data_IF_262679658505
#
_entry.id   IF_262679658505
#
_cell.length_a   1.000
_cell.length_b   1.000
_cell.length_c   1.000
_cell.angle_alpha   90.00
_cell.angle_beta   90.00
_cell.angle_gamma   90.00
#
_symmetry.space_group_name_H-M   'P 1'
#
loop_
_entity.id
_entity.type
_entity.pdbx_description
1 polymer ?
#
# COMPACT_ATOMS: atom_id res chain seq x y z
N UNK A 1 9.33 66.95 22.62
CA UNK A 1 8.41 66.09 22.13
C UNK A 1 9.15 65.26 21.14
N UNK A 2 9.28 63.74 21.74
CA UNK A 2 10.20 62.69 20.94
C UNK A 2 9.92 61.65 21.36
N UNK A 3 8.67 61.14 22.21
CA UNK A 3 8.25 59.87 22.69
C UNK A 3 7.22 59.04 21.64
N UNK A 4 6.40 59.51 20.63
CA UNK A 4 5.08 59.15 19.60
C UNK A 4 5.76 58.18 18.48
N UNK A 5 7.27 58.42 17.98
CA UNK A 5 7.43 57.97 16.69
C UNK A 5 7.65 56.40 16.75
N UNK A 6 8.58 56.22 17.85
CA UNK A 6 9.00 54.79 18.16
C UNK A 6 7.63 53.47 18.38
N UNK A 7 6.24 53.87 18.38
CA UNK A 7 5.42 53.29 18.80
C UNK A 7 4.61 52.69 17.34
N UNK A 8 4.52 53.40 16.27
CA UNK A 8 4.53 53.39 14.63
C UNK A 8 5.46 52.66 14.11
N UNK A 9 6.39 52.46 13.84
CA UNK A 9 7.85 52.04 13.40
C UNK A 9 7.53 50.88 13.94
N UNK A 10 7.09 50.26 15.30
CA UNK A 10 7.12 48.93 15.49
C UNK A 10 5.77 48.12 15.14
N UNK A 11 4.81 49.06 14.92
CA UNK A 11 3.57 48.77 14.34
C UNK A 11 3.61 48.19 12.75
N UNK A 12 4.68 48.98 12.29
CA UNK A 12 5.20 48.76 11.09
C UNK A 12 5.49 47.17 10.72
N UNK A 13 6.65 47.34 11.76
CA UNK A 13 7.50 46.32 11.43
C UNK A 13 7.08 44.99 11.43
N UNK A 14 5.82 45.31 12.39
CA UNK A 14 4.79 43.78 12.47
C UNK A 14 4.18 43.15 11.17
N UNK A 15 3.83 44.28 10.56
CA UNK A 15 3.06 43.92 9.44
C UNK A 15 4.36 43.43 7.66
N UNK A 16 5.25 43.67 8.27
CA UNK A 16 6.08 43.43 7.17
C UNK A 16 6.94 41.54 7.24
N UNK A 17 6.54 40.96 8.69
CA UNK A 17 6.90 39.69 8.02
C UNK A 17 5.76 38.63 8.18
N UNK A 18 4.80 38.92 7.69
CA UNK A 18 3.79 37.93 7.04
C UNK A 18 3.31 38.30 5.76
N UNK A 19 4.28 38.82 4.97
CA UNK A 19 4.31 38.97 3.37
C UNK A 19 5.62 37.94 2.98
N UNK A 20 6.50 37.80 3.98
CA UNK A 20 7.81 36.86 3.55
C UNK A 20 7.27 35.43 3.26
N UNK A 21 6.71 34.76 4.58
CA UNK A 21 5.93 33.89 4.52
C UNK A 21 5.12 32.92 3.39
N UNK A 22 4.18 34.21 2.97
CA UNK A 22 3.54 33.72 2.07
C UNK A 22 4.36 33.77 0.62
N UNK A 23 5.28 34.25 0.45
CA UNK A 23 6.25 34.24 -0.85
C UNK A 23 6.45 32.99 -1.99
N UNK A 24 6.19 31.51 -0.50
CA UNK A 24 7.47 30.29 -1.32
C UNK A 24 5.89 29.60 -0.85
N UNK A 25 4.17 30.10 -1.13
CA UNK A 25 3.77 28.90 -1.29
C UNK A 25 3.36 28.39 -2.76
N UNK A 26 3.37 26.97 -3.14
CA UNK A 26 3.04 26.99 -4.34
C UNK A 26 1.62 27.43 -4.93
N UNK A 27 1.72 28.33 -6.10
CA UNK A 27 0.36 28.83 -6.68
C UNK A 27 -0.21 27.64 -7.19
N UNK A 28 -0.83 26.43 -6.40
CA UNK A 28 -1.56 24.98 -6.72
C UNK A 28 -2.36 25.26 -8.24
N UNK A 29 -2.86 26.76 -8.44
CA UNK A 29 -4.13 26.47 -9.50
C UNK A 29 -3.19 26.46 -10.41
N UNK A 30 -2.04 27.69 -10.96
CA UNK A 30 -1.30 27.12 -11.98
C UNK A 30 -0.76 26.10 -12.61
N UNK A 31 -0.21 25.55 -11.13
CA UNK A 31 0.99 24.14 -11.33
C UNK A 31 0.20 23.06 -11.77
N UNK A 32 -0.89 23.28 -11.23
CA UNK A 32 -2.01 21.61 -11.47
C UNK A 32 -3.53 22.31 -12.96
N UNK A 33 -3.12 23.33 -13.22
CA UNK A 33 -3.90 24.08 -14.49
C UNK A 33 -3.36 22.67 -15.83
N UNK A 34 -2.40 22.44 -15.77
CA UNK A 34 -2.17 21.32 -17.17
C UNK A 34 -2.51 19.93 -17.12
N UNK A 35 -2.63 19.64 -15.65
CA UNK A 35 -3.05 17.85 -15.60
C UNK A 35 -4.36 17.56 -14.96
N UNK A 36 -5.27 18.93 -15.09
CA UNK A 36 -6.82 18.42 -14.44
C UNK A 36 -7.87 19.72 -14.51
N UNK A 37 -8.52 19.92 -14.02
CA UNK A 37 -9.10 21.02 -13.69
C UNK A 37 -9.93 21.52 -12.36
N UNK A 38 -9.89 22.96 -12.17
CA UNK A 38 -11.13 23.71 -10.89
C UNK A 38 -12.49 23.17 -10.88
N UNK A 39 -12.89 22.56 -9.57
CA UNK A 39 -13.96 22.62 -9.65
C UNK A 39 -14.91 23.50 -8.79
N UNK A 40 -15.44 24.58 -8.83
CA UNK A 40 -16.42 25.22 -7.42
C UNK A 40 -17.73 24.45 -7.12
N UNK A 41 -17.14 23.60 -5.42
CA UNK A 41 -18.30 23.35 -4.97
C UNK A 41 -19.17 24.78 -4.48
N UNK A 42 -20.47 24.35 -3.95
CA UNK A 42 -21.16 25.28 -2.66
C UNK A 42 -20.28 25.58 -1.69
N UNK A 43 -20.66 26.68 -1.60
CA UNK A 43 -19.96 27.55 -0.13
C UNK A 43 -18.33 27.78 -0.57
N UNK A 44 -18.12 28.29 -1.57
CA UNK A 44 -16.94 29.01 -1.91
C UNK A 44 -15.68 28.07 -1.63
N UNK A 45 -16.07 26.50 -1.91
CA UNK A 45 -15.04 25.46 -1.77
C UNK A 45 -14.71 24.92 -3.26
N UNK A 46 -13.09 25.54 -3.59
CA UNK A 46 -12.61 25.21 -4.79
C UNK A 46 -11.62 23.91 -4.53
N UNK A 47 -11.87 22.50 -5.42
CA UNK A 47 -11.34 21.35 -5.46
C UNK A 47 -10.91 21.01 -6.55
N UNK A 48 -10.25 20.34 -7.03
CA UNK A 48 -9.48 19.83 -7.91
C UNK A 48 -9.41 18.45 -8.20
N UNK A 49 -9.58 17.74 -9.82
CA UNK A 49 -9.39 16.90 -10.17
C UNK A 49 -8.77 16.58 -11.18
N UNK A 50 -7.79 15.04 -11.23
CA UNK A 50 -7.40 14.99 -12.49
C UNK A 50 -7.95 14.60 -13.83
N UNK A 51 -7.77 15.19 -15.35
CA UNK A 51 -8.74 14.41 -15.96
C UNK A 51 -8.15 13.74 -17.35
N UNK A 52 -6.94 13.18 -17.15
CA UNK A 52 -5.73 12.20 -17.91
C UNK A 52 -5.61 11.03 -16.84
N UNK A 53 -6.37 10.57 -16.08
CA UNK A 53 -5.95 9.38 -15.28
C UNK A 53 -7.13 8.28 -15.78
N UNK A 54 -6.84 6.77 -15.72
CA UNK A 54 -7.32 5.55 -16.42
C UNK A 54 -8.65 5.24 -15.41
N UNK A 55 -9.46 4.76 -16.03
CA UNK A 55 -10.64 4.68 -14.85
C UNK A 55 -10.51 4.25 -13.70
N UNK A 56 -9.52 2.97 -13.50
CA UNK A 56 -9.40 2.54 -12.03
C UNK A 56 -8.75 3.08 -11.13
N UNK A 57 -8.15 4.50 -11.70
CA UNK A 57 -7.62 4.98 -11.02
C UNK A 57 -7.76 5.23 -9.80
N UNK A 58 -7.05 5.96 -8.87
CA UNK A 58 -7.31 6.33 -7.21
C UNK A 58 -5.91 6.76 -6.47
N UNK A 59 -6.21 7.62 -5.66
CA UNK A 59 -5.02 8.34 -5.02
C UNK A 59 -4.08 7.19 -4.67
N UNK A 60 -2.63 7.71 -4.39
CA UNK A 60 -1.16 6.57 -3.97
C UNK A 60 -1.85 5.06 -4.46
N UNK A 61 -1.58 5.23 -6.01
CA UNK A 61 -1.89 4.02 -6.44
C UNK A 61 -0.71 3.92 -7.32
N UNK A 62 -0.08 5.25 -8.19
CA UNK A 62 0.98 5.35 -9.23
C UNK A 62 1.98 5.33 -8.48
N UNK A 63 3.18 4.62 -8.16
CA UNK A 63 4.13 5.68 -7.21
C UNK A 63 4.88 3.98 -6.17
N UNK A 64 5.71 5.15 -4.95
CA UNK A 64 5.82 3.54 -4.05
C UNK A 64 6.31 4.33 -2.56
N UNK A 65 6.30 3.67 -1.34
CA UNK A 65 6.14 3.59 -0.42
C UNK A 65 8.08 4.14 0.00
N UNK A 66 8.71 5.39 0.42
CA UNK A 66 9.89 5.21 0.94
C UNK A 66 9.83 5.64 2.51
N UNK A 67 11.01 5.19 3.03
CA UNK A 67 11.15 5.22 4.43
C UNK A 67 11.74 6.64 4.39
N UNK A 68 11.40 7.78 5.51
CA UNK A 68 12.34 9.04 5.71
C UNK A 68 12.34 9.05 7.00
N UNK A 69 13.48 10.45 7.47
CA UNK A 69 13.13 10.48 9.14
C UNK A 69 11.90 10.80 9.49
N UNK A 70 10.93 11.34 8.80
CA UNK A 70 9.62 11.94 9.09
C UNK A 70 8.44 10.70 8.98
N UNK A 71 8.86 9.31 8.70
CA UNK A 71 8.15 8.83 8.13
C UNK A 71 7.81 7.90 6.78
N UNK A 72 6.63 6.98 6.56
CA UNK A 72 6.42 6.86 5.01
C UNK A 72 6.01 7.88 4.02
N UNK A 73 6.80 8.11 3.19
CA UNK A 73 6.93 9.20 2.78
C UNK A 73 6.20 8.42 1.15
N UNK A 74 4.88 9.11 0.40
CA UNK A 74 4.61 8.57 -0.91
C UNK A 74 5.75 9.20 -2.04
N UNK A 75 6.03 8.40 -2.63
CA UNK A 75 6.73 9.05 -4.23
C UNK A 75 6.13 8.55 -5.30
N UNK A 76 5.33 9.57 -5.66
CA UNK A 76 4.65 9.29 -6.82
C UNK A 76 4.97 9.21 -8.54
N UNK A 77 4.54 9.09 -9.15
CA UNK A 77 5.23 8.87 -10.61
C UNK A 77 3.69 9.39 -11.35
N UNK A 78 3.19 10.31 -10.98
CA UNK A 78 2.40 11.36 -11.31
C UNK A 78 2.69 12.62 -11.43
N UNK A 79 2.61 13.42 -12.77
CA UNK A 79 3.05 14.46 -12.57
C UNK A 79 2.76 15.52 -11.38
N UNK A 80 1.36 15.39 -11.44
CA UNK A 80 0.86 16.35 -10.29
C UNK A 80 1.47 15.61 -8.86
N UNK A 81 2.23 14.87 -8.80
CA UNK A 81 2.36 13.97 -7.62
C UNK A 81 2.39 15.02 -6.19
N UNK A 82 3.90 15.82 -6.64
CA UNK A 82 4.31 16.43 -5.40
C UNK A 82 3.40 17.55 -4.84
N UNK A 83 2.90 17.59 -5.13
CA UNK A 83 1.22 18.65 -4.75
C UNK A 83 0.75 17.93 -4.27
N UNK A 84 -0.47 16.98 -4.90
CA UNK A 84 -1.81 16.64 -4.29
C UNK A 84 -1.43 15.97 -3.61
N UNK A 85 -0.33 15.10 -3.06
CA UNK A 85 -0.44 13.94 -1.95
C UNK A 85 0.00 14.85 -0.94
N UNK A 86 0.78 16.03 -0.84
CA UNK A 86 1.50 16.49 0.31
C UNK A 86 0.66 17.80 0.83
N UNK A 87 0.07 18.10 -0.26
CA UNK A 87 -0.49 19.60 0.42
C UNK A 87 -1.90 19.56 0.11
N UNK A 88 -2.58 18.20 0.67
CA UNK A 88 -4.35 18.30 0.32
C UNK A 88 -4.78 17.23 0.65
N UNK A 89 -6.27 16.58 0.88
CA UNK A 89 -7.00 15.77 0.90
C UNK A 89 -7.42 15.12 -0.29
N UNK A 90 -7.49 13.78 -0.08
CA UNK A 90 -8.27 13.11 -1.47
C UNK A 90 -9.82 13.08 -1.27
N UNK A 91 -10.89 13.08 -1.64
CA UNK A 91 -12.51 12.58 -1.34
C UNK A 91 -13.16 12.01 -2.39
N UNK A 92 -13.64 11.00 -2.70
CA UNK A 92 -14.50 10.56 -3.61
C UNK A 92 -15.84 11.23 -3.26
N UNK A 93 -16.14 12.22 -4.59
CA UNK A 93 -17.63 13.05 -4.93
C UNK A 93 -18.53 11.63 -5.92
N UNK A 94 -19.65 11.16 -6.04
CA UNK A 94 -20.49 10.63 -6.57
C UNK A 94 -20.41 11.09 -7.90
N UNK A 95 -20.42 12.47 -8.19
CA UNK A 95 -20.57 13.24 -9.49
C UNK A 95 -18.99 13.16 -10.28
N UNK A 96 -17.96 13.53 -9.65
CA UNK A 96 -16.79 13.66 -10.19
C UNK A 96 -15.91 12.78 -9.61
N UNK A 97 -15.84 11.61 -8.84
CA UNK A 97 -14.55 10.83 -8.41
C UNK A 97 -13.94 11.30 -7.90
N UNK A 98 -12.54 11.04 -7.88
CA UNK A 98 -11.77 11.39 -7.46
C UNK A 98 -11.05 12.73 -6.88
N UNK A 99 -11.77 14.10 -5.89
CA UNK A 99 -11.20 15.20 -5.82
C UNK A 99 -10.60 15.67 -4.65
N UNK A 100 -10.03 16.16 -4.86
CA UNK A 100 -8.83 16.73 -4.20
C UNK A 100 -8.99 18.37 -3.65
N UNK A 101 -9.06 18.52 -2.10
CA UNK A 101 -9.23 19.36 -0.99
C UNK A 101 -7.48 20.16 -0.77
N UNK A 102 -7.47 21.25 -1.44
CA UNK A 102 -6.12 21.95 -1.22
C UNK A 102 -6.06 22.21 0.69
N UNK A 103 -4.32 21.85 0.79
CA UNK A 103 -4.81 22.50 2.11
C UNK A 103 -2.76 22.85 2.33
N UNK A 104 -3.05 23.41 3.20
CA UNK A 104 -1.58 24.63 3.46
C UNK A 104 -0.26 23.81 4.36
N UNK A 105 -1.01 22.65 4.84
CA UNK A 105 -0.41 22.02 5.81
C UNK A 105 0.22 20.90 4.74
N UNK A 106 1.98 20.72 4.48
CA UNK A 106 2.64 19.66 4.15
C UNK A 106 2.29 18.61 5.12
N UNK A 107 2.31 17.35 4.34
CA UNK A 107 3.07 15.93 5.08
C UNK A 107 3.29 14.63 3.92
N UNK A 108 3.86 13.94 4.54
CA UNK A 108 4.78 12.65 4.17
C UNK A 108 3.72 12.41 3.01
N UNK A 109 2.30 11.64 3.88
CA UNK A 109 1.42 11.09 3.04
C UNK A 109 -0.18 11.43 4.24
N UNK A 110 -1.09 11.75 3.14
CA UNK A 110 -2.33 11.82 3.93
C UNK A 110 -3.56 10.61 3.89
N UNK A 111 -2.82 9.46 4.73
CA UNK A 111 -3.20 7.96 4.55
C UNK A 111 -4.13 7.16 5.51
N UNK A 112 -5.16 6.75 6.08
CA UNK A 112 -5.37 5.53 6.65
C UNK A 112 -3.86 4.20 6.63
N UNK A 113 -3.81 3.86 7.54
CA UNK A 113 -2.94 2.63 7.39
C UNK A 113 -4.09 1.46 7.90
N UNK A 114 -4.26 -0.18 7.37
CA UNK A 114 -4.93 -1.16 7.59
C UNK A 114 -4.09 -2.26 7.43
N UNK A 115 -3.32 -3.45 8.43
CA UNK A 115 -2.65 -4.25 8.08
C UNK A 115 -2.93 -5.43 8.54
N UNK A 116 -2.67 -6.41 8.43
CA UNK A 116 -2.53 -8.20 9.12
C UNK A 116 -1.25 -8.63 8.96
N UNK A 117 -1.16 -10.02 9.13
CA UNK A 117 0.00 -11.07 9.39
C UNK A 117 0.99 -10.83 7.75
N UNK A 118 0.08 -10.54 6.49
CA UNK A 118 0.56 -11.06 5.21
C UNK A 118 0.20 -9.43 3.96
N UNK A 119 -0.56 -8.80 4.59
CA UNK A 119 -1.23 -7.81 3.90
C UNK A 119 -0.96 -6.39 4.67
N UNK A 120 -0.50 -5.16 3.83
CA UNK A 120 -0.76 -3.83 4.51
C UNK A 120 -1.26 -3.12 3.47
N UNK A 121 -2.09 -2.35 3.72
CA UNK A 121 -2.79 -1.57 2.76
C UNK A 121 -3.12 0.15 3.49
N UNK A 122 -3.60 1.03 2.48
CA UNK A 122 -3.45 2.37 2.79
C UNK A 122 -4.88 2.67 2.24
N UNK A 123 -5.14 3.68 2.36
CA UNK A 123 -6.55 4.35 1.41
C UNK A 123 -6.42 6.35 2.21
N UNK A 124 -6.79 6.77 0.68
CA UNK A 124 -6.51 8.30 1.42
C UNK A 124 -7.26 8.93 2.35
N UNK A 125 -7.04 9.75 3.21
CA UNK A 125 -7.55 9.82 4.95
C UNK A 125 -8.60 11.50 3.69
N UNK A 126 -9.57 11.28 4.13
CA UNK A 126 -10.77 12.01 3.57
C UNK A 126 -10.54 13.86 4.20
N UNK A 127 -11.04 14.89 3.78
CA UNK A 127 -10.86 15.82 3.91
C UNK A 127 -12.04 16.41 5.70
N UNK A 128 -12.99 15.55 5.15
CA UNK A 128 -14.41 15.65 6.12
C UNK A 128 -13.52 14.90 7.62
N UNK A 129 -12.54 14.44 7.71
CA UNK A 129 -11.69 14.01 8.54
C UNK A 129 -10.37 14.65 9.01
N UNK A 130 -11.29 15.68 9.70
CA UNK A 130 -10.46 16.76 10.88
C UNK A 130 -9.57 16.52 11.71
N UNK A 131 -8.27 16.73 11.44
CA UNK A 131 -7.67 16.49 12.50
C UNK A 131 -6.81 17.89 12.51
N UNK A 132 -6.88 18.44 14.04
CA UNK A 132 -6.45 19.51 14.78
C UNK A 132 -5.35 19.09 15.86
N UNK A 133 -4.26 19.95 15.43
CA UNK A 133 -2.91 19.31 16.26
C UNK A 133 -2.78 20.30 17.66
N UNK A 134 -4.33 20.93 17.88
CA UNK A 134 -3.91 21.86 19.14
C UNK A 134 -5.28 22.02 20.14
N UNK A 135 -6.59 20.90 19.90
CA UNK A 135 -6.64 20.09 20.75
C UNK A 135 -7.03 18.71 20.88
N UNK A 136 -6.52 18.31 21.71
CA UNK A 136 -6.54 16.59 21.19
C UNK A 136 -7.85 15.92 20.76
N UNK A 137 -7.92 15.26 19.47
CA UNK A 137 -8.45 14.83 18.98
C UNK A 137 -10.09 14.83 19.08
N UNK A 138 -10.56 15.90 18.30
CA UNK A 138 -12.05 15.58 17.99
C UNK A 138 -12.75 15.17 16.83
N UNK A 139 -12.71 13.23 16.98
CA UNK A 139 -12.48 12.57 16.16
C UNK A 139 -14.21 12.95 15.70
N UNK A 140 -14.97 12.96 14.62
CA UNK A 140 -15.66 12.90 14.02
C UNK A 140 -15.99 11.56 13.49
N UNK A 141 -17.13 10.56 14.99
CA UNK A 141 -17.26 9.07 14.50
C UNK A 141 -17.71 8.48 13.05
N UNK A 142 -17.94 9.13 12.23
CA UNK A 142 -19.04 8.59 11.53
C UNK A 142 -18.56 8.70 9.97
N UNK A 143 -17.15 8.43 9.73
CA UNK A 143 -16.45 7.49 8.37
C UNK A 143 -16.24 6.72 8.41
N UNK A 144 -16.32 6.07 7.45
CA UNK A 144 -16.29 4.59 7.21
C UNK A 144 -15.00 4.20 6.13
N UNK A 145 -14.06 4.26 5.56
CA UNK A 145 -13.48 4.40 4.00
C UNK A 145 -14.23 3.05 3.36
N UNK A 146 -14.73 3.34 2.41
CA UNK A 146 -15.81 1.69 1.56
C UNK A 146 -14.06 1.03 1.14
N UNK A 147 -14.03 0.09 1.18
CA UNK A 147 -13.34 -0.84 0.52
C UNK A 147 -12.70 -0.35 -0.27
N UNK A 148 -13.78 -0.30 -1.50
CA UNK A 148 -12.95 0.01 -2.65
C UNK A 148 -11.64 1.18 -2.95
N UNK A 149 -11.72 2.03 -1.79
CA UNK A 149 -11.18 2.75 -2.37
C UNK A 149 -9.59 2.63 -1.51
N UNK A 150 -9.49 1.31 -0.65
CA UNK A 150 -7.97 1.00 -0.26
C UNK A 150 -7.30 0.15 -1.30
N UNK A 151 -6.17 0.22 -1.20
CA UNK A 151 -4.77 -0.25 -1.76
C UNK A 151 -4.45 -1.25 -1.15
N UNK A 152 -4.62 -2.74 -1.43
CA UNK A 152 -3.59 -3.73 -0.59
C UNK A 152 -2.12 -4.19 -1.15
N UNK A 153 -1.36 -4.43 -0.35
CA UNK A 153 -0.31 -5.28 -1.43
C UNK A 153 -0.08 -6.18 -0.08
N UNK A 154 0.62 -7.54 -0.36
CA UNK A 154 1.51 -8.11 0.26
C UNK A 154 2.89 -7.28 1.03
N UNK A 155 3.12 -7.65 1.92
CA UNK A 155 4.53 -7.03 2.82
C UNK A 155 5.78 -7.21 1.66
N UNK A 156 6.23 -8.39 0.90
CA UNK A 156 7.19 -8.80 0.10
C UNK A 156 6.82 -7.96 -0.84
N UNK A 157 5.92 -6.63 -1.56
CA UNK A 157 5.84 -6.22 -2.45
C UNK A 157 6.08 -4.67 -2.17
N UNK A 158 5.75 -4.38 -0.40
CA UNK A 158 5.45 -2.83 -0.01
C UNK A 158 6.53 -2.39 -1.07
N UNK A 159 7.73 -2.32 -0.39
CA UNK A 159 8.66 -1.75 -1.13
C UNK A 159 9.72 -1.72 -2.74
N UNK A 160 8.44 -2.32 -3.49
CA UNK A 160 8.21 -2.30 -4.79
C UNK A 160 8.50 -0.96 -5.35
N UNK A 161 9.34 -1.15 -6.25
CA UNK A 161 9.87 0.24 -7.51
C UNK A 161 8.19 0.72 -7.82
N UNK A 162 7.00 0.02 -8.11
CA UNK A 162 6.08 0.23 -8.83
C UNK A 162 4.65 -0.80 -7.81
N UNK A 163 4.23 -0.16 -6.87
CA UNK A 163 2.90 -0.86 -6.27
C UNK A 163 2.21 -1.24 -7.23
N UNK A 164 1.97 -0.39 -8.06
CA UNK A 164 0.79 -0.35 -8.80
C UNK A 164 0.39 -2.10 -9.43
N UNK A 165 1.54 -2.59 -9.81
CA UNK A 165 1.93 -4.37 -10.51
C UNK A 165 1.40 -5.36 -9.37
N UNK A 166 1.53 -5.17 -8.19
CA UNK A 166 1.42 -5.97 -6.60
C UNK A 166 0.00 -5.59 -6.50
N UNK A 167 -0.93 -4.57 -6.57
CA UNK A 167 -2.56 -4.37 -6.11
C UNK A 167 -2.91 -5.58 -5.71
N UNK A 168 -3.54 -5.88 -4.94
CA UNK A 168 -4.68 -6.72 -4.60
C UNK A 168 -5.86 -6.56 -5.69
N UNK A 169 -6.15 -7.23 -6.79
CA UNK A 169 -7.39 -6.75 -7.34
C UNK A 169 -8.69 -6.56 -6.62
N UNK A 170 -9.83 -5.97 -7.49
CA UNK A 170 -11.10 -5.52 -6.81
C UNK A 170 -10.88 -6.89 -6.27
N UNK A 171 -11.84 -7.94 -6.86
CA UNK A 171 -12.51 -9.32 -6.26
C UNK A 171 -12.09 -9.76 -5.09
N UNK A 172 -11.08 -9.99 -4.90
CA UNK A 172 -10.45 -10.04 -3.36
C UNK A 172 -9.94 -9.31 -2.53
N UNK A 173 -10.43 -7.83 -2.44
CA UNK A 173 -10.62 -6.71 -1.78
C UNK A 173 -10.98 -6.85 -0.61
N UNK A 174 -12.64 -7.21 -1.04
CA UNK A 174 -13.49 -6.59 0.31
C UNK A 174 -13.02 -8.44 0.98
N UNK A 175 -12.46 -9.49 0.70
CA UNK A 175 -12.23 -10.84 1.85
C UNK A 175 -11.58 -10.15 2.79
N UNK A 176 -9.69 -9.46 2.10
CA UNK A 176 -9.08 -8.30 2.67
C UNK A 176 -9.60 -7.95 3.32
N UNK A 177 -10.90 -6.62 3.40
CA UNK A 177 -10.83 -5.96 4.33
C UNK A 177 -11.67 -6.14 5.15
N UNK A 178 -12.56 -7.47 5.52
CA UNK A 178 -13.25 -8.07 6.01
C UNK A 178 -12.43 -9.10 6.99
N UNK A 179 -11.41 -9.56 6.95
CA UNK A 179 -10.70 -10.37 7.86
C UNK A 179 -10.75 -10.11 9.22
N UNK A 180 -10.92 -10.79 9.99
CA UNK A 180 -11.53 -10.87 11.94
C UNK A 180 -9.80 -10.66 12.28
N UNK A 181 -8.37 -10.87 11.63
CA UNK A 181 -7.62 -9.94 12.66
C UNK A 181 -7.43 -8.45 12.49
N UNK A 182 -8.02 -7.96 10.70
CA UNK A 182 -7.82 -6.67 10.96
C UNK A 182 -8.49 -5.68 11.83
N UNK A 183 -7.93 -5.65 13.60
CA UNK A 183 -8.18 -4.99 14.30
C UNK A 183 -7.58 -3.98 14.44
N UNK A 184 -7.86 -2.87 13.88
CA UNK A 184 -7.49 -1.36 14.38
C UNK A 184 -7.46 -0.46 13.56
N UNK A 185 -8.08 0.31 13.46
CA UNK A 185 -7.59 1.56 12.62
C UNK A 185 -6.65 2.18 13.15
N UNK A 186 -5.56 2.09 12.03
CA UNK A 186 -3.87 2.85 12.92
C UNK A 186 -3.79 4.41 11.80
N UNK A 187 -4.10 5.81 11.97
CA UNK A 187 -3.53 6.34 11.73
C UNK A 187 -1.95 6.88 11.21
N UNK A 188 -2.04 5.89 12.54
CA UNK A 188 -0.24 5.88 12.58
C UNK A 188 0.09 4.98 11.61
N UNK A 189 1.40 5.28 10.66
CA UNK A 189 2.15 4.47 10.29
C UNK A 189 2.29 3.30 11.11
N UNK A 190 2.88 1.74 10.27
CA UNK A 190 2.91 1.21 10.58
C UNK A 190 4.74 1.32 10.73
N UNK A 191 5.60 1.47 11.71
CA UNK A 191 6.75 1.61 11.83
C UNK A 191 7.73 0.51 11.02
N UNK A 192 9.00 1.03 10.57
CA UNK A 192 9.63 0.76 9.36
C UNK A 192 10.00 -0.76 10.05
N UNK A 193 10.39 -0.93 11.36
CA UNK A 193 11.24 -2.19 11.43
C UNK A 193 9.62 -3.24 11.55
N UNK A 194 8.95 -3.38 12.16
CA UNK A 194 7.23 -3.75 11.77
C UNK A 194 7.07 -4.66 10.27
N UNK A 195 7.29 -3.65 9.68
CA UNK A 195 7.93 -3.86 8.09
C UNK A 195 8.31 -5.21 7.69
N UNK A 196 9.69 -4.82 8.16
CA UNK A 196 10.55 -5.39 7.89
C UNK A 196 10.48 -6.45 8.43
N UNK A 197 10.29 -6.79 9.54
CA UNK A 197 9.75 -8.30 10.45
C UNK A 197 8.79 -9.03 9.94
N UNK A 198 8.05 -8.33 9.33
CA UNK A 198 6.97 -9.42 8.42
C UNK A 198 7.15 -9.56 7.36
N UNK A 199 7.83 -9.10 6.45
CA UNK A 199 8.59 -9.76 5.46
C UNK A 199 9.84 -10.60 5.90
N UNK A 200 10.32 -10.58 6.46
CA UNK A 200 11.57 -11.71 6.94
C UNK A 200 10.61 -13.05 7.28
N UNK A 201 9.29 -12.92 8.10
CA UNK A 201 8.29 -13.68 8.69
C UNK A 201 7.95 -14.56 7.27
N UNK A 202 7.55 -14.25 6.58
CA UNK A 202 7.30 -14.69 5.70
C UNK A 202 8.36 -14.99 3.99
N UNK A 203 8.85 -14.81 3.91
CA UNK A 203 10.11 -15.65 3.29
C UNK A 203 10.37 -16.50 4.09
N UNK A 204 10.82 -16.94 5.45
CA UNK A 204 11.24 -18.03 6.67
C UNK A 204 9.65 -18.89 6.26
N UNK A 205 8.11 -18.67 6.50
CA UNK A 205 7.36 -19.45 6.25
C UNK A 205 7.18 -19.91 4.71
N UNK A 206 7.30 -19.32 3.53
CA UNK A 206 8.10 -19.82 2.35
C UNK A 206 8.40 -20.75 2.27
N UNK A 207 9.90 -20.33 2.58
CA UNK A 207 11.32 -21.31 2.66
C UNK A 207 10.70 -22.64 3.39
N UNK A 208 9.80 -22.50 4.17
CA UNK A 208 9.21 -24.16 4.97
C UNK A 208 8.76 -24.88 3.90
N UNK A 209 7.80 -23.99 3.89
CA UNK A 209 7.35 -24.90 2.60
C UNK A 209 7.77 -25.22 1.35
N UNK A 210 8.36 -24.73 1.09
CA UNK A 210 9.63 -25.01 -0.05
C UNK A 210 10.32 -26.29 0.29
N UNK A 211 10.63 -26.24 1.35
CA UNK A 211 11.23 -27.36 2.25
C UNK A 211 10.55 -28.90 2.37
N UNK A 212 9.31 -28.47 3.45
CA UNK A 212 8.59 -29.54 3.22
C UNK A 212 8.06 -30.34 1.82
N UNK A 213 8.05 -29.61 0.57
CA UNK A 213 7.54 -29.90 -0.36
C UNK A 213 8.84 -30.94 -1.17
N UNK A 214 9.97 -30.32 -0.96
CA UNK A 214 11.11 -31.47 -1.21
C UNK A 214 11.29 -32.31 -0.72
N UNK A 215 10.89 -32.43 0.83
CA UNK A 215 10.81 -33.73 1.65
C UNK A 215 9.66 -34.92 1.22
N UNK A 216 8.91 -34.16 0.51
CA UNK A 216 7.71 -34.97 0.21
C UNK A 216 7.84 -35.84 -1.13
N UNK A 217 8.56 -34.89 -1.89
CA UNK A 217 8.79 -35.47 -3.32
C UNK A 217 10.09 -36.56 -3.15
N UNK A 218 10.67 -36.23 -2.34
CA UNK A 218 12.29 -37.53 -1.88
C UNK A 218 11.37 -38.41 -1.19
N UNK A 219 10.50 -38.36 -0.67
CA UNK A 219 9.58 -39.60 -0.20
C UNK A 219 8.84 -40.12 -0.91
N UNK A 220 8.03 -39.69 -1.61
CA UNK A 220 7.78 -40.37 -2.66
C UNK A 220 8.75 -40.88 -4.11
N UNK A 221 9.23 -40.25 -4.33
CA UNK A 221 10.55 -40.83 -5.22
C UNK A 221 10.78 -42.10 -4.59
N UNK A 222 11.45 -42.21 -3.40
CA UNK A 222 12.06 -43.27 -2.43
C UNK A 222 11.45 -44.44 -2.36
N UNK A 223 9.78 -44.04 -2.33
CA UNK A 223 8.83 -45.32 -2.50
C UNK A 223 8.64 -45.71 -3.62
N UNK A 224 8.78 -45.13 -4.93
CA UNK A 224 8.35 -45.72 -6.22
C UNK A 224 9.41 -46.32 -6.56
N UNK A 225 11.00 -45.70 -6.25
CA UNK A 225 12.19 -46.47 -6.80
C UNK A 225 12.24 -47.93 -6.00
N UNK A 226 11.70 -48.17 -4.45
CA UNK A 226 12.10 -49.06 -4.47
C UNK A 226 10.87 -50.44 -4.75
N UNK A 227 9.51 -50.26 -4.94
CA UNK A 227 8.47 -50.52 -5.61
C UNK A 227 8.88 -50.70 -7.16
N UNK A 228 9.94 -50.52 -7.47
CA UNK A 228 10.32 -50.74 -9.05
C UNK A 228 11.34 -51.63 -8.95
N UNK A 229 12.22 -51.50 -7.80
CA UNK A 229 13.47 -52.20 -7.60
C UNK A 229 12.74 -54.04 -7.17
N UNK A 230 11.54 -54.06 -6.52
CA UNK A 230 10.96 -54.89 -6.35
C UNK A 230 10.45 -55.53 -7.58
N UNK A 231 9.68 -54.97 -8.11
CA UNK A 231 9.17 -55.47 -9.64
C UNK A 231 9.89 -56.07 -10.28
N UNK A 232 11.17 -55.14 -10.53
CA UNK A 232 12.35 -55.75 -11.28
C UNK A 232 13.28 -57.22 -11.00
N UNK A 233 13.00 -57.30 -9.49
CA UNK A 233 13.53 -58.50 -8.90
C UNK A 233 13.00 -59.25 -9.32
N UNK A 234 11.73 -59.19 -9.00
CA UNK A 234 10.42 -60.49 -8.94
C UNK A 234 10.56 -60.53 -10.27
N UNK A 235 10.75 -60.17 -11.44
CA UNK A 235 10.48 -60.23 -12.85
C UNK A 235 11.58 -61.00 -13.42
N UNK A 236 12.74 -60.27 -12.77
CA UNK A 236 14.21 -61.63 -12.82
C UNK A 236 14.12 -62.43 -12.49
N UNK A 237 13.81 -62.92 -11.57
CA UNK A 237 13.82 -64.57 -10.46
C UNK A 237 13.01 -65.04 -11.76
N UNK A 238 11.66 -64.79 -11.98
CA UNK A 238 10.99 -65.25 -13.04
C UNK A 238 11.46 -65.82 -14.46
N UNK A 239 12.39 -64.93 -14.64
CA UNK A 239 13.01 -65.23 -15.85
C UNK A 239 14.25 -66.19 -16.06
N UNK A 240 14.42 -66.45 -14.46
CA UNK A 240 15.57 -67.20 -13.85
C UNK A 240 15.08 -69.23 -13.89
N UNK A 241 14.02 -69.05 -13.37
CA UNK A 241 13.09 -69.92 -13.47
C UNK A 241 12.43 -71.18 -14.66
N UNK A 242 12.19 -70.23 -15.33
CA UNK A 242 11.82 -70.68 -16.59
C UNK A 242 12.97 -71.13 -17.36
N UNK A 243 14.14 -71.14 -17.15
CA UNK A 243 15.46 -71.69 -17.38
C UNK A 243 15.77 -72.85 -17.26
N UNK A 244 15.69 -73.16 -15.94
CA UNK A 244 15.85 -74.50 -15.18
C UNK A 244 14.85 -75.61 -14.99
N UNK A 245 14.02 -75.31 -15.74
CA UNK A 245 13.17 -76.06 -16.36
C UNK A 245 13.26 -77.39 -17.76
N UNK A 246 14.26 -77.91 -17.12
CA UNK A 246 14.79 -78.70 -18.56
C UNK A 246 14.57 -80.26 -17.66
N UNK A 247 13.52 -80.99 -18.12
CA UNK A 247 13.37 -82.33 -18.62
C UNK A 247 13.65 -82.93 -17.55
N UNK A 248 12.72 -83.45 -16.99
CA UNK A 248 12.65 -85.35 -16.55
C UNK A 248 11.44 -85.88 -17.26
N UNK A 249 12.52 -86.89 -18.58
CA UNK A 249 11.51 -87.72 -19.06
C UNK A 249 11.55 -89.29 -18.13
N UNK A 250 10.54 -90.10 -18.54
CA UNK A 250 10.35 -91.74 -17.98
C UNK A 250 9.92 -92.03 -17.18
N UNK A 251 9.24 -92.79 -16.77
CA UNK A 251 8.69 -93.97 -17.85
C UNK A 251 7.53 -94.79 -17.76
#
# INVERSE_FOLDING_TARGET
MKKTIFILILWTLATINLDATYRNRPDFYRALKPYGEWIMLGHNITVWRPTFVHTDWKPYMIGRWRWTSIGWYWVSYEPFGEIVFHYGRWEYHPRYGWIWFPDDEWGPAWVEWRYDDDYIGWAPMPYTSQFRLDIGLRISFKWITIPDYWCFVHYKHFYSRNIRDYLIHERHKRDIFYRPHFKKRHFDPPRKYYIDKRMKDYELRENNKRRESKSEIRHYGKDVGRDNEDFDRNNGDNSRRKRDGKIIRRR
#
